data_IF_420775280685
#
_entry.id   IF_420775280685
#
_cell.length_a   1.000
_cell.length_b   1.000
_cell.length_c   1.000
_cell.angle_alpha   90.00
_cell.angle_beta   90.00
_cell.angle_gamma   90.00
#
_symmetry.space_group_name_H-M   'P 1'
#
loop_
_entity.id
_entity.type
_entity.pdbx_description
1 polymer ?
#
# COMPACT_ATOMS: atom_id res chain seq x y z
N UNK A 1 15.44 5.67 -8.09
CA UNK A 1 15.24 6.24 -7.17
C UNK A 1 14.11 7.58 -8.02
N UNK A 2 12.81 7.77 -6.77
CA UNK A 2 12.17 8.83 -7.22
C UNK A 2 12.45 10.29 -6.16
N UNK A 3 12.88 11.80 -6.90
CA UNK A 3 12.45 12.08 -6.01
C UNK A 3 11.84 12.76 -5.20
N UNK A 4 11.92 13.49 -4.02
CA UNK A 4 10.83 13.61 -3.29
C UNK A 4 11.47 15.34 -2.70
N UNK A 5 10.40 16.15 -1.93
CA UNK A 5 10.34 17.47 -1.84
C UNK A 5 10.32 17.23 0.14
N UNK A 6 11.22 17.52 0.95
CA UNK A 6 11.44 17.75 2.36
C UNK A 6 11.63 19.34 2.53
N UNK A 7 11.43 20.09 4.02
CA UNK A 7 11.88 21.29 4.35
C UNK A 7 13.48 21.27 4.02
N UNK A 8 14.47 20.99 3.43
CA UNK A 8 15.82 20.85 3.25
C UNK A 8 15.78 20.48 1.65
N UNK A 9 15.06 20.58 0.73
CA UNK A 9 15.47 20.28 -0.54
C UNK A 9 14.57 19.06 -1.38
N UNK A 10 14.89 18.98 -2.45
CA UNK A 10 14.75 17.89 -3.24
C UNK A 10 15.79 16.80 -2.33
N UNK A 11 14.83 15.81 -2.26
CA UNK A 11 16.04 14.12 -2.03
C UNK A 11 15.75 13.17 -2.75
N UNK A 12 16.94 12.00 -2.85
CA UNK A 12 16.91 10.95 -3.56
C UNK A 12 16.11 10.32 -2.17
N UNK A 13 15.29 9.33 -2.58
CA UNK A 13 14.98 8.62 -1.49
C UNK A 13 15.44 6.68 -2.49
N UNK A 14 16.45 6.00 -1.98
CA UNK A 14 16.66 5.11 -2.55
C UNK A 14 15.61 3.77 -1.76
N UNK A 15 14.72 3.44 -1.17
CA UNK A 15 13.81 2.79 -0.88
C UNK A 15 13.03 2.58 -1.70
N UNK A 16 13.35 0.81 -2.11
CA UNK A 16 12.05 0.50 -3.18
C UNK A 16 10.86 0.06 -2.40
N UNK A 17 9.99 1.23 -1.82
CA UNK A 17 8.77 1.26 -1.41
C UNK A 17 7.58 2.76 -1.97
N UNK A 18 6.45 1.65 -2.42
CA UNK A 18 5.57 2.53 -3.23
C UNK A 18 4.87 3.47 -2.34
N UNK A 19 5.50 4.93 -1.95
CA UNK A 19 4.70 5.45 -1.01
C UNK A 19 3.64 6.11 -2.03
N UNK A 20 2.60 6.88 -1.54
CA UNK A 20 1.88 8.28 -1.81
C UNK A 20 2.24 8.87 -1.13
N UNK A 21 2.46 10.45 -1.85
CA UNK A 21 2.92 11.81 -1.58
C UNK A 21 1.45 12.44 -0.92
N UNK A 22 1.24 12.65 0.36
CA UNK A 22 0.22 13.43 0.32
C UNK A 22 0.24 14.85 -0.63
N UNK A 23 -0.60 15.18 -1.43
CA UNK A 23 -0.79 16.46 -1.72
C UNK A 23 -0.17 17.27 -0.48
N UNK A 24 0.29 18.65 -0.70
CA UNK A 24 0.25 19.76 0.30
C UNK A 24 0.07 19.74 1.54
N UNK A 25 1.47 20.26 1.94
CA UNK A 25 1.78 20.72 3.25
C UNK A 25 0.76 21.60 3.59
N UNK A 26 -0.24 21.13 5.12
CA UNK A 26 -0.94 22.01 5.28
C UNK A 26 -2.35 21.25 6.37
N UNK A 27 -2.05 19.90 5.85
CA UNK A 27 -3.32 19.25 7.04
C UNK A 27 -2.38 18.13 7.83
N UNK A 28 -2.65 18.42 8.86
CA UNK A 28 -2.15 17.88 10.29
C UNK A 28 -3.01 16.63 10.12
N UNK A 29 -4.22 15.69 9.01
CA UNK A 29 -4.45 14.70 9.24
C UNK A 29 -3.34 13.33 8.97
N UNK A 30 -3.39 13.20 10.03
CA UNK A 30 -2.23 11.63 10.05
C UNK A 30 -3.34 10.77 9.16
N UNK A 31 -3.87 11.28 8.28
CA UNK A 31 -5.07 10.15 7.53
C UNK A 31 -4.16 10.14 5.70
N UNK A 32 -3.97 8.38 5.94
CA UNK A 32 -3.78 8.40 4.60
C UNK A 32 -4.64 7.78 3.76
N UNK A 33 -4.71 7.72 2.45
CA UNK A 33 -5.47 7.13 1.51
C UNK A 33 -5.80 5.93 2.03
N UNK A 34 -7.24 5.03 1.90
CA UNK A 34 -7.16 3.73 2.03
C UNK A 34 -5.92 2.52 1.34
N UNK A 35 -5.72 1.54 2.09
CA UNK A 35 -4.97 0.67 1.78
C UNK A 35 -3.13 1.63 1.55
N UNK A 36 -3.18 2.54 2.77
CA UNK A 36 -2.01 3.32 3.35
C UNK A 36 -1.79 3.53 4.39
N UNK A 37 -0.66 3.44 5.44
CA UNK A 37 -0.19 3.38 6.73
C UNK A 37 0.52 5.10 6.27
N UNK A 38 0.38 5.41 7.67
CA UNK A 38 1.78 6.77 7.71
C UNK A 38 2.79 6.19 7.86
N UNK A 39 4.00 6.49 7.51
CA UNK A 39 5.77 5.90 7.53
C UNK A 39 6.21 6.91 9.38
N UNK A 40 6.30 6.11 10.01
CA UNK A 40 7.50 6.48 10.55
C UNK A 40 8.62 7.79 10.53
N UNK A 41 8.67 7.46 9.14
CA UNK A 41 9.57 8.40 8.74
C UNK A 41 9.43 10.14 8.39
N UNK A 42 8.60 10.19 7.69
CA UNK A 42 7.24 11.69 7.55
C UNK A 42 5.92 11.48 7.30
N UNK A 43 5.81 12.82 6.02
CA UNK A 43 4.60 12.78 6.18
C UNK A 43 4.14 12.02 4.67
N UNK A 44 4.65 10.62 4.36
CA UNK A 44 4.85 9.62 3.46
C UNK A 44 3.54 8.65 4.37
N UNK A 45 2.22 7.95 3.25
CA UNK A 45 1.81 6.77 3.10
C UNK A 45 2.49 6.10 2.43
N UNK A 46 3.04 4.97 3.21
CA UNK A 46 3.51 3.73 2.96
C UNK A 46 2.15 3.24 2.36
N UNK A 47 2.07 1.68 1.35
CA UNK A 47 1.26 1.07 1.04
C UNK A 47 1.17 0.11 2.09
N UNK A 48 0.54 0.22 2.68
CA UNK A 48 0.36 -1.16 3.58
C UNK A 48 -0.16 -2.63 2.68
N UNK A 49 0.88 -3.62 2.97
CA UNK A 49 0.87 -5.02 3.01
C UNK A 49 -0.40 -5.73 3.61
N UNK A 50 -1.60 -5.38 2.90
CA UNK A 50 -2.78 -6.46 3.37
C UNK A 50 -2.60 -7.96 3.60
N UNK A 51 -1.55 -8.26 2.64
CA UNK A 51 -1.30 -9.56 2.91
C UNK A 51 -0.32 -10.48 4.11
N UNK A 52 0.52 -9.28 4.70
CA UNK A 52 1.56 -9.27 5.43
C UNK A 52 0.60 -8.87 7.16
N UNK A 53 -0.26 -8.14 7.00
CA UNK A 53 -1.03 -7.51 8.00
C UNK A 53 -2.44 -8.59 8.31
N UNK A 54 -2.75 -9.57 7.59
CA UNK A 54 -3.87 -10.31 7.67
C UNK A 54 -3.86 -11.87 7.33
N UNK A 55 -3.81 -11.42 5.66
CA UNK A 55 -3.80 -12.51 4.79
C UNK A 55 -5.85 -12.03 4.32
N UNK A 56 -6.35 -11.67 3.12
CA UNK A 56 -7.70 -11.32 3.62
C UNK A 56 -7.93 -12.55 2.89
N UNK A 57 -7.23 -13.13 1.83
CA UNK A 57 -7.14 -14.12 1.12
C UNK A 57 -7.06 -15.52 1.37
N UNK A 58 -8.39 -16.23 0.56
CA UNK A 58 -8.35 -17.46 1.29
C UNK A 58 -7.16 -18.31 1.03
N UNK A 59 -6.48 -18.25 -0.44
CA UNK A 59 -5.51 -18.93 -0.47
C UNK A 59 -3.99 -17.85 -0.81
N UNK A 60 -3.84 -17.89 -2.28
CA UNK A 60 -3.03 -17.01 -2.70
C UNK A 60 -2.95 -15.21 -2.56
N UNK A 61 -2.21 -14.80 -1.85
CA UNK A 61 -3.28 -12.63 -1.96
C UNK A 61 -1.28 -12.07 -2.85
N UNK A 62 -1.85 -11.43 -3.51
CA UNK A 62 -0.82 -10.31 -3.93
C UNK A 62 -1.04 -8.87 -3.46
N UNK A 63 0.20 -8.15 -2.46
CA UNK A 63 0.12 -6.79 -2.83
C UNK A 63 0.27 -6.09 -3.79
N UNK A 64 -0.94 -5.00 -4.08
CA UNK A 64 -0.61 -4.15 -4.87
C UNK A 64 -0.88 -3.06 -4.21
N UNK A 65 -0.34 -1.84 -5.06
CA UNK A 65 0.11 -0.57 -4.41
C UNK A 65 -1.36 0.30 -4.09
N UNK A 66 -2.03 0.36 -3.17
CA UNK A 66 -2.70 0.94 -2.44
C UNK A 66 -4.14 0.06 -2.35
N UNK A 67 -4.21 -1.19 -2.76
CA UNK A 67 -4.80 -2.46 -2.61
C UNK A 67 -4.68 -3.97 -2.68
N UNK A 68 -5.07 -5.03 -2.99
CA UNK A 68 -4.77 -6.28 -2.92
C UNK A 68 -5.58 -6.77 -3.86
N UNK A 69 -4.65 -8.54 -4.01
CA UNK A 69 -6.14 -9.28 -5.23
C UNK A 69 -5.02 -10.58 -4.52
N UNK A 70 -6.43 -11.05 -4.52
CA UNK A 70 -6.80 -12.91 -4.35
C UNK A 70 -6.31 -13.30 -5.70
N UNK A 71 -5.59 -14.45 -5.77
CA UNK A 71 -5.69 -15.09 -6.83
C UNK A 71 -6.03 -16.88 -6.19
N UNK A 72 -6.31 -17.63 -6.87
CA UNK A 72 -6.77 -18.83 -7.04
C UNK A 72 -6.17 -20.23 -7.38
N UNK A 73 -5.48 -21.15 -6.86
CA UNK A 73 -4.97 -22.21 -7.21
C UNK A 73 -5.95 -22.53 -8.79
N UNK A 74 -5.24 -23.49 -9.34
CA UNK A 74 -5.91 -24.02 -10.58
C UNK A 74 -7.16 -24.96 -10.47
N UNK A 75 -8.07 -24.76 -11.19
CA UNK A 75 -9.28 -25.44 -10.80
C UNK A 75 -10.15 -25.02 -9.71
N UNK A 76 -10.29 -23.88 -9.02
CA UNK A 76 -10.79 -23.12 -8.45
C UNK A 76 -11.18 -21.48 -8.97
N UNK A 77 -12.32 -21.12 -8.43
CA UNK A 77 -12.40 -19.92 -8.92
C UNK A 77 -12.78 -18.80 -8.00
N UNK A 78 -12.54 -17.67 -7.60
CA UNK A 78 -12.59 -16.24 -7.16
C UNK A 78 -14.15 -16.11 -6.31
N UNK A 79 -14.30 -16.02 -5.88
CA UNK A 79 -16.29 -15.80 -5.20
C UNK A 79 -15.94 -14.45 -5.77
N UNK A 80 -17.27 -14.25 -5.37
CA UNK A 80 -18.36 -12.48 -5.42
C UNK A 80 -17.37 -11.28 -4.56
N UNK A 81 -17.32 -12.52 -3.24
CA UNK A 81 -16.18 -11.65 -2.64
C UNK A 81 -14.69 -10.73 -2.78
N UNK A 82 -14.44 -11.64 -3.78
CA UNK A 82 -13.34 -11.50 -4.51
C UNK A 82 -12.22 -11.72 -3.39
N UNK A 83 -12.22 -12.84 -2.23
CA UNK A 83 -11.43 -13.15 -1.64
C UNK A 83 -11.30 -14.47 -1.42
N UNK A 84 -12.58 -14.81 -1.26
CA UNK A 84 -12.35 -16.84 -0.88
C UNK A 84 -12.15 -17.06 -2.10
N UNK A 85 -11.75 -18.74 -2.76
CA UNK A 85 -11.56 -19.83 -3.48
C UNK A 85 -12.60 -20.31 -3.35
N UNK A 86 -13.53 -20.75 -4.67
CA UNK A 86 -14.27 -22.57 -4.59
C UNK A 86 -14.41 -23.09 -5.46
#
# INVERSE_FOLDING_TARGET
GRLYWDESGFRCSNRPVNYAFLPSVGDRSNQCPSGFTLDSVGPFCADEDECTAGNPCSHTCHNAIGAYYCSCPKGLTIAADGRTCQ
#
